data_IF_300393093568
#
_entry.id   IF_300393093568
#
_cell.length_a   1.000
_cell.length_b   1.000
_cell.length_c   1.000
_cell.angle_alpha   90.00
_cell.angle_beta   90.00
_cell.angle_gamma   90.00
#
_symmetry.space_group_name_H-M   'P 1'
#
loop_
_entity.id
_entity.type
_entity.pdbx_description
1 polymer ?
#
# COMPACT_ATOMS: atom_id res chain seq x y z
N UNK A 1 -4.15 -6.13 9.24
CA UNK A 1 -3.52 -5.47 7.98
C UNK A 1 -4.46 -5.33 7.01
N UNK A 2 -4.53 -4.23 6.39
CA UNK A 2 -5.69 -3.91 5.28
C UNK A 2 -4.32 -4.11 3.81
N UNK A 3 -4.68 -4.30 2.79
CA UNK A 3 -4.59 -5.04 1.24
C UNK A 3 -5.39 -4.04 0.73
N UNK A 4 -4.97 -3.20 -0.02
CA UNK A 4 -6.10 -2.07 -0.80
C UNK A 4 -6.10 -2.75 -1.97
N UNK A 5 -7.16 -3.30 -2.56
CA UNK A 5 -7.58 -3.79 -3.60
C UNK A 5 -8.61 -3.44 -4.60
N UNK A 6 -9.03 -2.42 -4.62
CA UNK A 6 -10.56 -1.54 -4.42
C UNK A 6 -10.17 -0.64 -5.73
N UNK A 7 -9.20 -0.32 -6.60
CA UNK A 7 -9.08 0.34 -7.75
C UNK A 7 -9.38 -0.33 -8.64
N UNK A 8 -9.93 0.82 -9.33
CA UNK A 8 -10.22 1.06 -10.86
C UNK A 8 -8.98 0.87 -12.01
N UNK A 9 -8.58 0.57 -12.01
CA UNK A 9 -6.95 0.01 -12.53
C UNK A 9 -6.73 0.85 -14.15
N UNK A 10 -7.50 1.79 -14.32
CA UNK A 10 -7.90 2.76 -15.31
C UNK A 10 -6.85 2.87 -16.14
N UNK A 11 -5.21 3.38 -16.06
CA UNK A 11 -4.11 3.74 -16.39
C UNK A 11 -3.40 2.14 -16.87
N UNK A 12 -3.91 0.56 -16.27
CA UNK A 12 -3.48 -0.32 -16.78
C UNK A 12 -4.51 -1.13 -18.13
N UNK A 13 -5.14 -0.35 -18.77
CA UNK A 13 -5.84 -0.72 -20.49
C UNK A 13 -7.12 -1.89 -19.32
N UNK A 14 -7.33 -2.62 -20.31
CA UNK A 14 -8.67 -3.54 -20.56
C UNK A 14 -8.64 -4.60 -19.20
N UNK A 15 -6.77 -5.30 -19.10
CA UNK A 15 -6.79 -6.45 -18.45
C UNK A 15 -6.81 -5.41 -16.64
N UNK A 16 -6.67 -6.22 -15.66
CA UNK A 16 -6.72 -6.33 -14.19
C UNK A 16 -5.26 -6.15 -13.72
N UNK A 17 -4.62 -4.93 -13.71
CA UNK A 17 -3.07 -5.10 -12.98
C UNK A 17 -3.25 -6.08 -11.26
N UNK A 18 -4.20 -6.28 -10.49
CA UNK A 18 -4.43 -7.21 -9.52
C UNK A 18 -4.11 -9.02 -9.91
N UNK A 19 -5.17 -9.59 -10.99
CA UNK A 19 -4.80 -10.85 -11.11
C UNK A 19 -4.11 -10.61 -12.61
N UNK A 20 -3.21 -9.88 -12.95
CA UNK A 20 -1.87 -10.20 -13.99
C UNK A 20 -0.91 -10.43 -13.27
N UNK A 21 -0.28 -11.89 -13.88
CA UNK A 21 0.49 -12.73 -13.99
C UNK A 21 2.00 -11.79 -13.59
N UNK A 22 2.90 -12.37 -12.91
CA UNK A 22 4.20 -12.01 -12.94
C UNK A 22 4.68 -13.08 -12.23
N UNK A 23 6.23 -13.67 -12.78
CA UNK A 23 6.55 -15.11 -12.92
C UNK A 23 6.11 -15.75 -11.66
N UNK A 24 4.81 -16.39 -12.38
CA UNK A 24 4.32 -17.54 -12.09
C UNK A 24 2.84 -16.99 -10.81
N UNK A 25 3.28 -15.88 -10.29
CA UNK A 25 1.61 -15.73 -9.26
C UNK A 25 1.03 -14.57 -9.89
N UNK A 26 0.26 -14.06 -9.10
CA UNK A 26 -0.59 -12.66 -9.63
C UNK A 26 0.17 -11.81 -8.88
N UNK A 27 -0.25 -10.63 -9.13
CA UNK A 27 0.25 -9.14 -8.23
C UNK A 27 -0.14 -9.10 -6.91
N UNK A 28 -1.76 -9.60 -6.66
CA UNK A 28 -2.17 -9.52 -5.41
C UNK A 28 -1.95 -10.56 -4.64
N UNK A 29 -1.78 -12.02 -5.33
CA UNK A 29 -0.96 -13.41 -4.75
C UNK A 29 0.21 -12.71 -4.03
N UNK A 30 1.27 -12.33 -4.72
CA UNK A 30 2.71 -11.47 -4.36
C UNK A 30 2.69 -10.60 -3.16
N UNK A 31 1.93 -9.89 -3.09
CA UNK A 31 1.04 -8.82 -1.65
C UNK A 31 0.91 -9.75 -0.35
N UNK A 32 -0.04 -10.54 -0.90
CA UNK A 32 -0.60 -11.54 0.44
C UNK A 32 0.38 -12.52 0.91
N UNK A 33 1.50 -13.18 0.23
CA UNK A 33 2.21 -13.81 0.44
C UNK A 33 3.40 -13.45 1.06
N UNK A 34 3.75 -12.13 0.61
CA UNK A 34 4.30 -11.10 1.61
C UNK A 34 4.14 -11.05 2.76
N UNK A 35 2.93 -10.44 3.00
CA UNK A 35 2.62 -10.09 4.74
C UNK A 35 1.96 -11.49 5.16
N UNK A 36 1.61 -12.54 4.39
CA UNK A 36 1.44 -14.17 5.24
C UNK A 36 2.83 -14.72 6.00
N UNK A 37 4.35 -14.09 5.33
CA UNK A 37 5.79 -14.41 5.72
C UNK A 37 6.16 -13.53 6.53
N UNK A 38 5.44 -12.55 6.99
CA UNK A 38 6.24 -11.09 7.91
C UNK A 38 5.78 -11.24 9.09
N UNK A 39 6.51 -11.33 10.06
CA UNK A 39 6.15 -11.81 11.47
C UNK A 39 5.52 -10.56 11.59
N UNK A 40 4.78 -10.42 13.19
CA UNK A 40 4.01 -9.55 13.75
C UNK A 40 2.65 -8.95 13.21
N UNK A 41 2.36 -9.67 11.86
CA UNK A 41 0.99 -9.55 11.48
C UNK A 41 0.16 -10.57 11.68
N UNK A 42 -0.94 -10.05 12.33
CA UNK A 42 -2.13 -10.77 12.19
C UNK A 42 -3.25 -11.06 11.82
N UNK A 43 -4.28 -10.46 11.45
CA UNK A 43 -5.52 -10.97 9.98
C UNK A 43 -5.21 -10.05 9.13
N UNK A 44 -5.02 -10.48 7.96
CA UNK A 44 -5.17 -9.82 6.64
C UNK A 44 -6.64 -9.63 6.28
N UNK A 45 -6.80 -8.07 5.91
CA UNK A 45 -7.94 -7.74 5.15
C UNK A 45 -8.22 -7.27 3.85
N UNK A 46 -8.47 -8.07 2.85
CA UNK A 46 -8.35 -7.52 1.32
C UNK A 46 -9.53 -6.52 1.30
N UNK A 47 -9.31 -5.43 0.79
CA UNK A 47 -10.33 -4.58 0.25
C UNK A 47 -10.74 -3.87 -1.65
N UNK A 48 -10.89 -5.36 -2.10
CA UNK A 48 -11.94 -5.23 -2.79
C UNK A 48 -12.80 -4.50 -3.73
N UNK A 49 -13.23 -3.85 -4.69
CA UNK A 49 -14.31 -3.27 -5.64
C UNK A 49 -15.27 -4.55 -5.32
N UNK A 50 -16.52 -3.67 -5.04
CA UNK A 50 -18.02 -4.40 -4.23
C UNK A 50 -18.42 -6.00 -5.87
N UNK A 51 -18.10 -5.75 -6.72
CA UNK A 51 -18.15 -6.67 -8.20
C UNK A 51 -17.03 -7.80 -8.06
N UNK A 52 -16.02 -7.69 -6.82
CA UNK A 52 -15.13 -8.75 -6.92
C UNK A 52 -14.47 -8.95 -5.74
N UNK A 53 -15.12 -9.09 -4.76
CA UNK A 53 -14.99 -9.48 -3.45
C UNK A 53 -14.42 -10.57 -3.79
N UNK A 54 -15.33 -11.56 -3.96
CA UNK A 54 -15.11 -12.95 -3.88
C UNK A 54 -14.09 -13.66 -4.88
N UNK A 55 -13.98 -13.19 -6.03
CA UNK A 55 -12.35 -13.36 -6.97
C UNK A 55 -11.15 -12.97 -6.64
N UNK A 56 -11.47 -12.07 -5.67
CA UNK A 56 -10.08 -11.13 -4.99
C UNK A 56 -9.25 -11.99 -3.77
N UNK A 57 -10.31 -12.77 -2.88
CA UNK A 57 -10.69 -13.03 -1.95
C UNK A 57 -10.06 -14.79 -2.34
N UNK A 58 -10.57 -15.41 -3.02
CA UNK A 58 -10.18 -16.32 -3.91
C UNK A 58 -8.38 -16.35 -3.91
N UNK A 59 -7.81 -15.30 -4.83
CA UNK A 59 -6.95 -14.95 -5.45
C UNK A 59 -5.97 -15.05 -3.70
N UNK A 60 -6.46 -14.09 -3.08
CA UNK A 60 -5.50 -13.74 -1.43
C UNK A 60 -5.61 -15.30 -0.48
N UNK A 61 -6.78 -16.17 -0.31
CA UNK A 61 -6.66 -17.25 -0.01
C UNK A 61 -5.85 -18.59 -0.57
N UNK A 62 -5.48 -18.45 -1.51
CA UNK A 62 -4.42 -19.27 -2.31
C UNK A 62 -3.33 -19.14 -1.97
N UNK A 63 -2.73 -17.76 -1.65
CA UNK A 63 -1.49 -17.13 -1.40
C UNK A 63 -1.61 -17.29 -0.17
N UNK A 64 -2.76 -17.56 0.94
CA UNK A 64 -2.76 -17.30 2.29
C UNK A 64 -1.53 -18.40 3.04
N UNK A 65 -1.22 -19.42 2.80
CA UNK A 65 -0.92 -20.67 3.57
C UNK A 65 -1.50 -21.25 4.69
N UNK A 66 -2.53 -21.11 4.22
CA UNK A 66 -3.51 -21.46 5.56
C UNK A 66 -4.56 -20.66 6.52
N UNK A 67 -3.74 -19.16 6.49
CA UNK A 67 -4.28 -18.53 7.26
C UNK A 67 -5.39 -17.68 6.63
N UNK A 68 -6.67 -17.56 7.48
CA UNK A 68 -7.50 -16.92 7.37
C UNK A 68 -7.64 -15.38 6.61
N UNK A 69 -8.19 -15.19 5.32
CA UNK A 69 -8.12 -14.03 4.59
C UNK A 69 -9.85 -13.38 4.76
N UNK A 70 -9.86 -12.49 5.18
CA UNK A 70 -11.12 -11.73 5.22
C UNK A 70 -11.33 -10.58 3.52
N UNK A 71 -12.20 -10.77 3.33
CA UNK A 71 -12.36 -9.48 2.38
C UNK A 71 -13.70 -8.76 2.10
N UNK A 72 -13.65 -8.00 2.15
CA UNK A 72 -14.41 -6.34 2.45
C UNK A 72 -14.77 -5.76 0.96
N UNK A 73 -15.71 -5.18 0.99
CA UNK A 73 -15.64 -4.33 -0.19
C UNK A 73 -15.60 -2.95 -0.19
N UNK A 74 -15.07 -2.35 -1.07
CA UNK A 74 -14.17 -1.08 -0.69
C UNK A 74 -15.75 0.21 -1.34
N UNK A 75 -15.27 1.29 -1.18
CA UNK A 75 -16.04 2.26 -0.93
C UNK A 75 -15.82 3.38 -2.61
N UNK A 76 -16.46 4.33 -2.61
CA UNK A 76 -16.02 4.72 -4.24
C UNK A 76 -14.41 5.64 -4.41
N UNK A 77 -14.35 5.78 -3.09
CA UNK A 77 -12.70 6.62 -3.17
C UNK A 77 -11.71 5.71 -2.19
N UNK A 78 -10.44 5.80 -2.70
CA UNK A 78 -9.44 5.38 -1.98
C UNK A 78 -9.61 5.34 -0.48
N UNK A 79 -9.84 6.48 0.15
CA UNK A 79 -10.06 6.86 1.65
C UNK A 79 -11.28 5.63 2.24
N UNK A 80 -12.47 5.92 1.46
CA UNK A 80 -13.80 4.43 1.96
C UNK A 80 -13.53 3.39 1.67
N UNK A 81 -12.63 2.80 1.05
CA UNK A 81 -11.83 1.24 1.11
C UNK A 81 -10.91 1.14 1.88
N UNK A 82 -9.68 2.22 2.28
CA UNK A 82 -9.61 2.49 3.48
C UNK A 82 -9.62 1.94 4.76
N UNK A 83 -11.09 3.20 5.58
CA UNK A 83 -12.20 2.98 6.20
C UNK A 83 -12.78 1.72 6.45
N UNK A 84 -13.46 0.87 5.24
CA UNK A 84 -13.65 0.08 5.39
C UNK A 84 -12.73 -1.60 5.50
N UNK A 85 -11.67 -1.74 5.22
CA UNK A 85 -10.72 -1.97 6.04
C UNK A 85 -9.97 -2.23 7.32
N UNK A 86 -9.75 -0.51 7.64
CA UNK A 86 -9.70 -0.46 9.08
C UNK A 86 -10.39 -1.26 10.00
N UNK A 87 -11.77 -0.69 9.84
CA UNK A 87 -13.32 -0.98 10.32
C UNK A 87 -12.82 -2.53 11.04
N UNK A 88 -12.69 -3.31 9.82
CA UNK A 88 -12.33 -5.03 9.92
C UNK A 88 -11.39 -5.36 10.85
N UNK A 89 -10.67 -4.54 10.88
CA UNK A 89 -9.27 -4.54 12.35
C UNK A 89 -9.37 -4.73 13.10
N UNK A 90 -9.25 -5.03 14.33
CA UNK A 90 -9.36 -5.35 15.94
C UNK A 90 -7.57 -4.41 16.63
N UNK A 91 -6.50 -4.48 15.57
CA UNK A 91 -5.28 -3.98 16.32
C UNK A 91 -5.34 -2.94 16.63
N UNK A 92 -4.64 -2.36 17.56
CA UNK A 92 -4.11 -1.25 18.19
C UNK A 92 -3.26 -0.35 17.07
N UNK A 93 -2.35 -1.35 15.99
CA UNK A 93 -1.98 -0.44 14.65
C UNK A 93 -2.51 -1.43 13.83
N UNK A 94 -2.94 -0.68 12.48
CA UNK A 94 -3.13 -1.44 11.29
C UNK A 94 -1.83 -1.34 10.34
N UNK A 95 -1.44 -2.06 9.51
CA UNK A 95 -0.56 -1.36 8.36
C UNK A 95 -1.40 -1.55 7.04
N UNK A 96 -1.33 -0.53 6.25
CA UNK A 96 -2.31 -0.20 5.18
C UNK A 96 -1.33 -0.30 3.88
N UNK A 97 -1.57 -1.67 3.15
CA UNK A 97 -0.60 -1.95 1.52
C UNK A 97 -1.43 -1.54 0.60
N UNK A 98 -0.89 -1.06 -0.82
CA UNK A 98 -1.64 -1.17 -1.91
C UNK A 98 -0.99 -2.54 -2.46
N UNK A 99 -2.24 -3.25 -2.93
CA UNK A 99 -1.91 -4.57 -3.27
C UNK A 99 -1.65 -4.77 -4.89
N UNK A 100 -1.33 -3.28 -5.41
CA UNK A 100 -0.69 -3.31 -6.57
C UNK A 100 0.55 -3.33 -6.56
N UNK A 101 1.43 -3.50 -5.33
CA UNK A 101 3.07 -3.36 -4.49
C UNK A 101 3.48 -4.73 -4.82
N UNK A 102 3.21 -5.65 -5.67
CA UNK A 102 3.63 -7.26 -5.42
C UNK A 102 5.03 -7.75 -5.12
N UNK A 103 6.20 -6.58 -4.63
CA UNK A 103 7.33 -6.66 -4.23
C UNK A 103 7.77 -6.53 -2.76
N UNK A 104 6.90 -5.61 -2.53
CA UNK A 104 6.96 -5.81 -1.09
C UNK A 104 7.97 -7.27 -0.04
N UNK A 105 8.53 -6.96 0.41
CA UNK A 105 9.46 -7.94 1.29
C UNK A 105 9.36 -7.63 2.40
N UNK A 106 8.88 -9.05 3.65
CA UNK A 106 8.70 -9.30 5.07
C UNK A 106 9.39 -8.42 5.61
N UNK A 107 10.90 -7.88 5.32
CA UNK A 107 11.86 -7.74 5.98
C UNK A 107 11.55 -5.83 5.82
N UNK A 108 10.61 -5.18 4.88
CA UNK A 108 10.01 -3.96 4.81
C UNK A 108 8.94 -4.28 5.66
N UNK A 109 8.28 -4.94 5.45
CA UNK A 109 6.95 -4.92 6.61
C UNK A 109 7.21 -4.65 7.56
N UNK A 110 8.30 -6.10 8.35
CA UNK A 110 8.49 -5.84 9.74
C UNK A 110 8.99 -4.80 9.75
N UNK A 111 9.74 -3.77 9.41
CA UNK A 111 10.74 -2.40 9.67
C UNK A 111 9.67 -1.22 9.77
N UNK A 112 8.39 -1.72 9.08
CA UNK A 112 7.66 -0.80 8.81
C UNK A 112 6.63 -0.71 10.88
N UNK A 113 6.46 -2.17 10.58
CA UNK A 113 5.84 -2.08 12.31
C UNK A 113 6.47 -2.31 13.35
N UNK A 114 7.49 -2.47 13.32
CA UNK A 114 8.58 -1.97 14.41
C UNK A 114 8.49 -0.01 14.41
N UNK A 115 8.87 0.31 13.52
CA UNK A 115 8.94 1.95 13.04
C UNK A 115 7.86 2.91 13.36
N UNK A 116 6.60 2.04 13.86
CA UNK A 116 5.36 2.68 14.04
C UNK A 116 5.23 2.26 15.65
N UNK A 117 6.07 1.57 16.45
CA UNK A 117 6.19 1.43 17.85
C UNK A 117 6.11 3.08 18.32
N UNK A 118 5.55 3.07 19.80
CA UNK A 118 5.88 4.78 20.16
C UNK A 118 5.22 5.98 19.43
N UNK A 119 4.82 5.49 18.07
CA UNK A 119 4.35 6.58 17.45
C UNK A 119 2.94 6.62 16.64
N UNK A 120 2.65 7.89 16.51
CA UNK A 120 1.10 7.56 15.69
C UNK A 120 1.02 7.06 14.50
N UNK A 121 2.45 6.86 13.96
CA UNK A 121 2.57 5.55 12.53
C UNK A 121 4.17 5.81 12.10
N UNK A 122 4.25 4.86 11.23
CA UNK A 122 5.31 4.79 10.52
C UNK A 122 5.39 4.22 8.67
N UNK A 123 5.48 5.08 8.00
CA UNK A 123 5.33 5.27 6.67
C UNK A 123 6.45 5.05 5.88
N UNK A 124 6.75 3.58 4.88
CA UNK A 124 8.03 3.44 3.45
C UNK A 124 7.90 4.65 3.19
N UNK A 125 9.21 5.14 2.93
CA UNK A 125 9.66 5.93 1.82
C UNK A 125 11.01 5.82 0.89
N UNK A 126 10.98 6.37 0.04
CA UNK A 126 12.49 6.87 -0.40
C UNK A 126 12.60 7.83 -1.01
N UNK A 127 14.28 8.39 -0.29
CA UNK A 127 14.51 9.77 -1.32
C UNK A 127 13.83 10.03 -3.11
N UNK A 128 13.61 11.34 -3.07
CA UNK A 128 13.38 11.55 -4.26
C UNK A 128 14.92 11.57 -5.33
N UNK A 129 15.14 10.91 -6.28
CA UNK A 129 16.53 11.10 -7.09
C UNK A 129 16.09 12.27 -7.98
N UNK A 130 14.82 12.40 -9.00
CA UNK A 130 14.83 13.38 -9.70
C UNK A 130 14.90 14.62 -9.51
N UNK A 131 14.93 15.47 -10.10
CA UNK A 131 14.86 16.87 -9.79
C UNK A 131 13.43 17.38 -9.75
N UNK A 132 12.66 17.40 -8.71
CA UNK A 132 11.39 17.85 -8.38
C UNK A 132 11.19 19.20 -9.17
N UNK A 133 10.01 19.50 -9.92
CA UNK A 133 9.73 21.49 -9.71
C UNK A 133 8.06 21.34 -9.51
N UNK A 134 7.68 22.07 -8.93
CA UNK A 134 6.27 23.06 -8.77
C UNK A 134 5.62 23.44 -10.17
N UNK A 135 4.63 22.93 -10.28
CA UNK A 135 4.23 23.50 -12.07
C UNK A 135 2.65 24.15 -11.24
N UNK A 136 2.87 24.96 -12.20
CA UNK A 136 1.28 26.12 -12.30
C UNK A 136 1.03 26.31 -13.77
N UNK A 137 0.16 25.73 -13.99
CA UNK A 137 -0.64 26.66 -15.94
C UNK A 137 0.52 26.27 -16.61
N UNK A 138 1.18 25.00 -16.61
CA UNK A 138 2.42 24.24 -17.31
C UNK A 138 3.31 25.48 -17.51
N UNK A 139 3.83 25.91 -16.40
CA UNK A 139 4.91 27.06 -15.83
C UNK A 139 5.78 26.68 -14.54
N UNK A 140 7.02 26.37 -14.88
CA UNK A 140 7.68 25.77 -13.28
C UNK A 140 7.44 27.28 -12.27
N UNK A 141 6.54 27.15 -10.89
CA UNK A 141 6.29 27.81 -10.37
C UNK A 141 7.25 27.89 -8.75
N UNK A 142 8.16 27.15 -8.65
CA UNK A 142 9.28 26.69 -7.48
C UNK A 142 9.80 25.45 -7.84
N UNK A 143 11.01 25.60 -7.17
CA UNK A 143 12.02 24.34 -7.29
C UNK A 143 11.72 23.78 -5.44
N UNK A 144 11.83 22.57 -5.50
CA UNK A 144 11.25 22.19 -3.80
C UNK A 144 12.73 22.14 -3.80
N UNK A 145 12.78 21.88 -2.49
CA UNK A 145 14.64 21.07 -1.71
C UNK A 145 13.89 19.82 -1.64
N UNK A 146 14.96 19.19 -2.97
CA UNK A 146 15.38 17.83 -2.67
C UNK A 146 15.10 17.17 -2.21
N UNK A 147 16.53 16.92 -0.95
CA UNK A 147 16.67 16.87 -0.13
C UNK A 147 15.73 16.52 0.82
N UNK A 148 14.88 17.22 1.08
CA UNK A 148 13.46 17.05 2.24
C UNK A 148 12.32 16.52 1.46
N UNK A 149 12.72 15.72 0.50
CA UNK A 149 11.30 15.07 -0.48
C UNK A 149 11.83 13.88 -0.72
N UNK A 150 10.81 13.31 0.27
CA UNK A 150 10.37 11.16 0.15
C UNK A 150 9.49 10.81 -0.95
N UNK A 151 9.14 10.20 -1.70
CA UNK A 151 8.46 9.55 -2.54
C UNK A 151 7.86 8.76 -1.49
N UNK A 152 6.54 8.63 -1.05
CA UNK A 152 5.73 7.86 0.06
C UNK A 152 5.67 6.55 -0.82
N UNK A 153 5.74 4.90 -0.33
CA UNK A 153 5.09 4.23 -0.84
C UNK A 153 4.47 3.24 0.91
N UNK A 154 4.25 2.03 0.21
CA UNK A 154 3.40 1.01 1.66
C UNK A 154 4.47 -0.01 1.44
N UNK A 155 4.11 -0.53 3.07
CA UNK A 155 2.87 -0.35 3.52
C UNK A 155 3.15 1.07 4.43
N UNK A 156 2.06 1.35 4.87
CA UNK A 156 1.81 2.81 5.71
C UNK A 156 1.65 2.04 7.00
N UNK A 157 1.71 2.02 8.33
CA UNK A 157 1.38 1.45 9.92
C UNK A 157 0.98 2.77 10.46
N UNK A 158 -0.50 2.32 10.61
CA UNK A 158 -1.20 3.71 11.95
C UNK A 158 -1.91 3.47 13.13
N UNK A 159 -1.70 4.49 13.62
CA UNK A 159 -2.71 4.18 14.58
C UNK A 159 -4.30 4.05 14.56
N UNK A 160 -4.87 2.77 14.45
CA UNK A 160 -5.96 2.18 14.01
C UNK A 160 -7.43 3.55 14.45
N UNK A 161 -7.36 3.58 15.81
CA UNK A 161 -8.27 4.43 16.15
C UNK A 161 -7.74 5.94 15.64
N UNK A 162 -6.37 6.06 15.73
CA UNK A 162 -6.65 7.91 15.01
C UNK A 162 -6.88 7.86 13.45
N UNK A 163 -6.49 6.85 12.87
CA UNK A 163 -6.72 7.06 11.74
C UNK A 163 -8.56 7.03 10.97
N UNK A 164 -9.50 6.52 12.30
CA UNK A 164 -10.60 6.56 12.19
C UNK A 164 -11.28 7.34 12.42
N UNK A 165 -10.83 7.99 13.73
CA UNK A 165 -11.31 9.39 14.08
C UNK A 165 -10.69 10.67 13.46
N UNK A 166 -9.72 10.74 12.65
CA UNK A 166 -9.21 11.53 11.01
C UNK A 166 -10.07 11.37 10.44
N UNK A 167 -10.68 9.81 9.64
CA UNK A 167 -11.91 9.84 8.66
C UNK A 167 -12.78 10.81 9.31
N UNK A 168 -13.43 10.44 10.48
CA UNK A 168 -14.31 11.21 11.11
C UNK A 168 -14.80 12.79 10.96
N UNK A 169 -13.65 13.35 10.51
CA UNK A 169 -13.18 15.10 10.68
C UNK A 169 -13.75 15.59 9.19
N UNK A 170 -13.61 15.04 8.40
CA UNK A 170 -14.05 15.50 7.05
C UNK A 170 -13.67 14.87 5.80
N UNK A 171 -14.49 15.40 5.13
CA UNK A 171 -14.25 14.31 3.58
C UNK A 171 -13.80 14.32 2.57
N UNK A 172 -12.49 15.59 2.85
CA UNK A 172 -10.90 15.33 2.34
C UNK A 172 -10.57 13.77 1.68
N UNK A 173 -9.82 14.00 0.76
CA UNK A 173 -9.46 12.74 -0.46
C UNK A 173 -7.91 12.76 -0.27
N UNK A 174 -7.27 12.57 0.82
CA UNK A 174 -5.95 12.42 1.12
C UNK A 174 -5.66 11.58 0.33
N UNK A 175 -4.38 12.05 0.32
CA UNK A 175 -3.18 11.21 -1.14
C UNK A 175 -2.51 10.01 -0.11
N UNK A 176 -2.66 10.01 0.88
CA UNK A 176 -1.81 8.52 2.04
C UNK A 176 -2.76 8.78 3.27
N UNK A 177 -2.09 7.68 3.81
CA UNK A 177 -2.57 7.52 5.23
C UNK A 177 -1.76 8.28 6.29
N UNK A 178 -0.55 8.66 6.05
CA UNK A 178 0.40 9.57 7.18
C UNK A 178 -0.87 11.27 7.08
N UNK A 179 -0.57 11.55 5.70
CA UNK A 179 -1.68 12.59 5.85
C UNK A 179 -2.74 13.17 6.36
N UNK A 180 -3.75 11.51 6.67
CA UNK A 180 -4.80 11.44 7.39
C UNK A 180 -4.24 11.69 8.50
N UNK A 181 -3.35 10.96 9.19
CA UNK A 181 -2.75 11.56 10.95
C UNK A 181 -2.91 12.90 11.28
N UNK A 182 -1.96 13.79 10.24
CA UNK A 182 -1.41 14.93 10.04
C UNK A 182 -2.85 15.96 10.22
N UNK A 183 -4.10 15.62 9.88
CA UNK A 183 -5.32 16.13 10.04
C UNK A 183 -5.46 16.25 11.69
N UNK A 184 -5.10 14.89 12.80
CA UNK A 184 -4.93 15.39 14.22
C UNK A 184 -3.95 16.08 14.43
N UNK A 185 -2.75 16.21 14.02
CA UNK A 185 -1.94 17.00 14.27
C UNK A 185 -0.57 15.93 14.48
N UNK A 186 -0.78 14.78 13.97
CA UNK A 186 -0.41 13.46 14.41
C UNK A 186 0.73 13.22 13.76
N UNK A 187 1.97 13.11 13.88
CA UNK A 187 3.44 12.91 12.45
C UNK A 187 3.68 11.41 12.51
N UNK A 188 4.01 11.12 11.47
CA UNK A 188 4.27 9.85 10.68
C UNK A 188 6.27 9.79 10.90
N UNK A 189 6.45 8.74 11.41
CA UNK A 189 7.30 8.49 11.54
C UNK A 189 8.03 7.52 9.74
N UNK A 190 9.12 8.19 9.16
CA UNK A 190 9.30 7.73 7.81
C UNK A 190 10.72 6.82 7.97
N UNK A 191 10.36 5.37 7.73
CA UNK A 191 11.17 4.08 7.62
C UNK A 191 11.88 4.15 5.87
N UNK A 192 12.76 3.89 6.13
CA UNK A 192 13.27 3.34 4.61
C UNK A 192 12.91 2.31 3.82
N UNK A 193 12.04 3.04 2.91
CA UNK A 193 11.53 1.79 1.79
C UNK A 193 12.84 1.20 1.18
N UNK A 194 11.79 0.66 -0.48
CA UNK A 194 12.71 -0.25 -1.17
C UNK A 194 12.49 -0.05 -2.41
N UNK A 195 13.87 0.61 -3.51
CA UNK A 195 13.50 1.00 -4.64
C UNK A 195 12.70 0.09 -5.53
N UNK A 196 13.04 -1.08 -5.44
CA UNK A 196 12.45 -2.03 -5.95
C UNK A 196 10.89 -2.45 -5.80
N UNK A 197 10.44 -1.99 -4.34
CA UNK A 197 9.11 -2.26 -4.00
C UNK A 197 8.41 -1.04 -4.81
N UNK A 198 8.35 -1.62 -6.26
CA UNK A 198 7.18 -0.25 -7.09
C UNK A 198 6.31 -0.95 -6.84
N UNK A 199 4.99 0.12 -7.49
CA UNK A 199 3.54 0.01 -7.52
C UNK A 199 3.04 -0.21 -9.33
N UNK A 200 2.53 -1.57 -9.82
CA UNK A 200 2.15 -1.64 -10.54
C UNK A 200 0.91 -0.95 -11.44
N UNK A 201 1.01 0.19 -12.32
CA UNK A 201 0.52 1.04 -12.72
C UNK A 201 0.02 0.93 -14.06
N UNK A 202 0.78 0.66 -15.08
CA UNK A 202 1.25 0.41 -16.33
C UNK A 202 1.56 -1.19 -16.36
N UNK A 203 1.25 -1.45 -17.55
CA UNK A 203 1.76 -2.82 -17.97
C UNK A 203 3.33 -3.19 -18.21
N UNK A 204 3.63 -2.07 -18.44
CA UNK A 204 5.43 -2.39 -18.84
C UNK A 204 6.16 -2.01 -17.40
N UNK A 205 5.20 -2.02 -16.26
CA UNK A 205 5.62 -2.13 -14.67
C UNK A 205 5.82 -4.08 -14.50
N UNK A 206 4.72 -4.31 -14.95
CA UNK A 206 4.72 -5.95 -14.89
C UNK A 206 5.85 -6.39 -15.31
N UNK A 207 6.83 -5.72 -16.32
CA UNK A 207 7.97 -5.94 -16.84
C UNK A 207 9.43 -6.06 -15.93
N UNK A 208 9.25 -4.77 -15.78
CA UNK A 208 10.15 -4.28 -14.61
C UNK A 208 10.21 -5.78 -13.40
N UNK A 209 9.10 -5.25 -13.13
CA UNK A 209 8.65 -6.34 -11.66
C UNK A 209 9.26 -7.81 -12.05
N UNK A 210 8.58 -8.38 -13.28
CA UNK A 210 10.19 -9.60 -13.30
C UNK A 210 10.83 -9.71 -13.50
N UNK A 211 11.82 -8.88 -14.27
CA UNK A 211 13.43 -8.56 -14.04
C UNK A 211 14.04 -8.71 -12.38
N UNK A 212 13.36 -7.62 -12.21
CA UNK A 212 13.80 -7.36 -10.58
C UNK A 212 13.69 -9.13 -9.65
N UNK A 213 12.24 -9.77 -9.67
CA UNK A 213 11.89 -10.60 -9.62
C UNK A 213 13.18 -11.65 -9.67
N UNK A 214 13.35 -12.32 -11.39
CA UNK A 214 14.65 -13.08 -11.27
C UNK A 214 15.93 -12.49 -10.91
N UNK A 215 16.16 -11.31 -10.87
CA UNK A 215 17.25 -10.82 -10.27
C UNK A 215 17.34 -11.08 -8.90
N UNK A 216 16.44 -11.73 -8.08
CA UNK A 216 16.38 -11.70 -6.88
C UNK A 216 16.46 -13.52 -6.06
N UNK A 217 16.40 -14.38 -7.52
CA UNK A 217 16.44 -15.68 -7.49
C UNK A 217 18.02 -15.95 -8.26
N UNK A 218 18.69 -15.08 -8.00
CA UNK A 218 19.44 -15.70 -8.54
C UNK A 218 21.07 -14.76 -7.88
N UNK A 219 20.73 -14.40 -6.87
CA UNK A 219 21.31 -13.65 -5.83
C UNK A 219 21.35 -14.32 -4.55
#
# INVERSE_FOLDING_TARGET
MVIVAAGASTRFGAADKLTAVVEGATVLARSVAAFVAARGVGRIVVVAHPNRVEELRAVARDAAAGREILAVAGGARRRDSVEAGVRACTSRYVAIHDGARPLVTPALIERCLAGAEGHAGAIAAIPVTDTVKEVRGGTVSAHPDRSLLWAAQTPQVVLRQAWLDAAGMSDGDETDDAAMLSRLGLECRVVEGDIENIKITRPLDLEVAAAILRGRERG
#
